data_IF_270676680316
#
_entry.id   IF_270676680316
#
_cell.length_a   1.000
_cell.length_b   1.000
_cell.length_c   1.000
_cell.angle_alpha   90.00
_cell.angle_beta   90.00
_cell.angle_gamma   90.00
#
_symmetry.space_group_name_H-M   'P 1'
#
loop_
_entity.id
_entity.type
_entity.pdbx_description
1 polymer ?
#
# COMPACT_ATOMS: atom_id res chain seq x y z
N UNK A 1 9.17 -6.07 -9.90
CA UNK A 1 8.20 -6.21 -11.05
C UNK A 1 8.12 -5.92 -11.90
N UNK A 2 7.66 -4.33 -12.09
CA UNK A 2 7.66 -3.51 -13.78
C UNK A 2 8.56 -3.68 -14.07
N UNK A 3 9.66 -3.91 -14.32
CA UNK A 3 10.66 -4.30 -15.24
C UNK A 3 11.09 -5.55 -15.36
N UNK A 4 11.42 -6.66 -14.18
CA UNK A 4 12.37 -7.69 -13.74
C UNK A 4 11.20 -8.43 -14.56
N UNK A 5 10.09 -8.52 -14.60
CA UNK A 5 8.64 -9.07 -14.76
C UNK A 5 8.63 -10.24 -13.96
N UNK A 6 7.78 -11.25 -14.24
CA UNK A 6 7.40 -12.40 -13.29
C UNK A 6 5.93 -12.79 -12.51
N UNK A 7 5.26 -13.53 -12.45
CA UNK A 7 3.97 -13.49 -11.81
C UNK A 7 4.37 -12.81 -10.34
N UNK A 8 3.05 -12.16 -10.00
CA UNK A 8 2.84 -11.12 -8.72
C UNK A 8 3.74 -11.71 -7.82
N UNK A 9 3.81 -13.27 -7.12
CA UNK A 9 4.05 -13.76 -6.41
C UNK A 9 5.47 -13.94 -6.04
N UNK A 10 6.18 -14.27 -7.09
CA UNK A 10 7.85 -15.27 -7.81
C UNK A 10 8.97 -13.99 -7.66
N UNK A 11 8.68 -12.65 -7.15
CA UNK A 11 9.25 -11.57 -7.10
C UNK A 11 10.81 -11.89 -6.65
N UNK A 12 10.55 -12.40 -4.76
CA UNK A 12 11.06 -12.03 -4.09
C UNK A 12 12.53 -13.45 -3.96
N UNK A 13 11.56 -14.30 -4.82
CA UNK A 13 12.62 -15.30 -4.92
C UNK A 13 13.62 -15.44 -5.94
N UNK A 14 12.56 -14.81 -6.95
CA UNK A 14 13.95 -13.99 -7.89
C UNK A 14 14.75 -13.59 -7.27
N UNK A 15 14.94 -12.12 -6.64
CA UNK A 15 15.82 -11.75 -5.70
C UNK A 15 16.71 -12.40 -4.89
N UNK A 16 16.09 -13.41 -4.61
CA UNK A 16 16.84 -14.59 -3.75
C UNK A 16 18.18 -14.79 -4.49
N UNK A 17 17.87 -15.65 -5.24
CA UNK A 17 18.22 -16.02 -6.61
C UNK A 17 19.67 -15.45 -6.87
N UNK A 18 19.34 -14.39 -7.16
CA UNK A 18 20.45 -12.88 -7.89
C UNK A 18 21.12 -12.79 -6.32
N UNK A 19 20.93 -13.00 -5.26
CA UNK A 19 21.13 -12.63 -3.99
C UNK A 19 22.56 -13.20 -3.52
N UNK A 20 22.12 -14.90 -4.09
CA UNK A 20 22.99 -15.99 -3.60
C UNK A 20 24.16 -15.42 -4.77
N UNK A 21 24.30 -15.26 -6.14
CA UNK A 21 25.22 -15.13 -6.99
C UNK A 21 25.85 -13.91 -6.58
N UNK A 22 25.35 -12.91 -5.85
CA UNK A 22 26.28 -11.67 -5.72
C UNK A 22 26.98 -11.81 -4.43
N UNK A 23 26.82 -12.72 -3.13
CA UNK A 23 27.01 -13.04 -2.15
C UNK A 23 28.66 -14.11 -2.49
N UNK A 24 28.07 -15.18 -3.59
CA UNK A 24 29.27 -16.04 -3.79
C UNK A 24 30.14 -15.21 -4.82
N UNK A 25 30.02 -14.15 -5.39
CA UNK A 25 31.17 -13.26 -5.66
C UNK A 25 31.85 -12.27 -4.79
N UNK A 26 31.12 -12.32 -3.76
CA UNK A 26 31.60 -11.42 -2.34
C UNK A 26 31.56 -11.75 -1.34
N UNK A 27 32.51 -12.98 -0.87
CA UNK A 27 32.48 -13.61 0.32
C UNK A 27 32.94 -13.09 1.74
N UNK A 28 32.22 -13.14 2.95
CA UNK A 28 31.98 -12.56 3.70
C UNK A 28 31.04 -11.71 4.04
N UNK A 29 30.22 -10.81 2.50
CA UNK A 29 29.56 -9.50 2.96
C UNK A 29 27.89 -10.41 3.12
N UNK A 30 27.09 -9.79 3.41
CA UNK A 30 25.81 -9.41 3.96
C UNK A 30 24.72 -9.11 2.88
N UNK A 31 24.00 -10.08 2.97
CA UNK A 31 22.50 -9.47 1.38
C UNK A 31 21.60 -9.09 2.09
N UNK A 32 20.42 -8.22 1.76
CA UNK A 32 19.42 -8.23 2.88
C UNK A 32 18.34 -8.62 1.37
N UNK A 33 17.36 -9.04 1.66
CA UNK A 33 16.05 -9.23 1.00
C UNK A 33 14.55 -9.18 1.58
N UNK A 34 14.22 -7.99 1.05
CA UNK A 34 12.48 -7.23 1.87
C UNK A 34 11.72 -7.86 0.61
N UNK A 35 10.94 -8.98 1.40
CA UNK A 35 9.61 -9.00 0.92
C UNK A 35 8.48 -8.24 0.83
N UNK A 36 7.38 -8.38 -0.23
CA UNK A 36 6.50 -7.56 0.55
C UNK A 36 5.08 -8.47 -0.16
N UNK A 37 3.87 -8.39 0.08
CA UNK A 37 2.78 -9.04 -0.62
C UNK A 37 1.79 -7.85 -1.49
N UNK A 38 1.07 -8.28 -1.81
CA UNK A 38 0.72 -7.31 -2.66
C UNK A 38 -0.13 -6.18 -2.46
N UNK A 39 -0.78 -5.99 -1.58
CA UNK A 39 -1.35 -5.22 -0.55
C UNK A 39 -0.18 -4.69 0.31
N UNK A 40 0.80 -4.76 0.48
CA UNK A 40 1.70 -4.77 1.49
C UNK A 40 0.78 -5.19 3.07
N UNK A 41 0.13 -6.12 3.21
CA UNK A 41 -0.72 -6.66 4.18
C UNK A 41 0.66 -7.52 5.26
N UNK A 42 1.81 -7.45 4.27
CA UNK A 42 2.77 -8.87 5.01
C UNK A 42 3.90 -7.98 4.65
N UNK A 43 4.92 -7.97 5.00
CA UNK A 43 6.71 -7.55 4.99
C UNK A 43 7.14 -8.77 5.79
N UNK A 44 8.38 -9.05 4.84
CA UNK A 44 9.36 -9.77 5.35
C UNK A 44 10.63 -9.55 4.97
N UNK A 45 11.75 -10.16 6.13
CA UNK A 45 13.17 -9.88 5.84
C UNK A 45 13.71 -10.73 6.20
N UNK A 46 14.66 -10.42 5.32
CA UNK A 46 16.05 -11.87 5.02
C UNK A 46 16.91 -11.27 5.24
N UNK A 47 18.17 -11.90 5.93
CA UNK A 47 19.71 -11.56 6.11
C UNK A 47 20.49 -12.88 5.25
N UNK A 48 21.25 -12.55 3.83
CA UNK A 48 21.76 -13.89 3.87
C UNK A 48 23.49 -13.25 3.58
N UNK A 49 24.54 -14.72 3.63
CA UNK A 49 25.59 -14.15 3.64
C UNK A 49 26.18 -15.76 3.65
N UNK A 50 27.78 -15.88 2.93
CA UNK A 50 28.81 -17.21 2.69
C UNK A 50 28.85 -17.46 4.29
N UNK A 51 29.29 -16.80 4.95
CA UNK A 51 29.75 -16.74 6.21
C UNK A 51 28.57 -17.39 7.69
N UNK A 52 28.82 -18.67 7.75
CA UNK A 52 28.01 -19.23 9.03
C UNK A 52 27.51 -18.46 9.99
N UNK A 53 26.28 -18.58 10.09
CA UNK A 53 25.86 -17.80 11.63
C UNK A 53 26.12 -18.68 12.99
N UNK A 54 26.91 -17.80 13.72
CA UNK A 54 27.64 -18.70 14.99
C UNK A 54 26.09 -19.31 15.87
N UNK A 55 25.30 -18.85 15.93
CA UNK A 55 23.62 -19.54 16.41
C UNK A 55 22.83 -20.25 15.49
N UNK A 56 23.38 -20.96 14.42
CA UNK A 56 22.56 -21.31 13.27
C UNK A 56 21.32 -20.16 12.56
N UNK A 57 20.71 -21.05 12.31
CA UNK A 57 19.10 -20.68 11.52
C UNK A 57 18.41 -19.56 12.29
N UNK A 58 18.23 -18.32 12.71
CA UNK A 58 17.00 -17.68 13.19
C UNK A 58 15.94 -17.46 12.77
N UNK A 59 14.60 -16.99 13.30
CA UNK A 59 13.39 -17.02 12.89
C UNK A 59 12.96 -16.00 13.74
N UNK A 60 12.54 -15.19 13.57
CA UNK A 60 11.76 -13.87 14.22
C UNK A 60 10.18 -13.55 13.98
N UNK A 61 9.58 -13.40 14.44
CA UNK A 61 7.95 -13.18 14.18
C UNK A 61 7.72 -11.95 14.54
N UNK A 62 7.47 -11.12 14.60
CA UNK A 62 6.92 -9.68 14.85
C UNK A 62 5.93 -9.34 14.77
N UNK A 63 4.81 -9.93 14.04
CA UNK A 63 3.55 -10.03 14.07
C UNK A 63 2.59 -9.06 14.56
N UNK A 64 2.77 -10.20 15.88
CA UNK A 64 1.73 -9.11 16.72
C UNK A 64 2.75 -7.66 17.68
N UNK A 65 3.97 -7.29 17.15
CA UNK A 65 4.53 -6.30 18.18
C UNK A 65 4.20 -5.50 17.20
N UNK A 66 4.41 -5.28 15.49
CA UNK A 66 3.51 -4.80 14.65
C UNK A 66 2.37 -4.45 14.83
N UNK A 67 1.39 -5.57 14.99
CA UNK A 67 0.14 -5.04 15.57
C UNK A 67 -0.30 -3.99 16.58
N UNK A 68 0.39 -4.16 17.69
CA UNK A 68 0.03 -3.39 18.76
C UNK A 68 0.84 -1.99 18.81
N UNK A 69 1.89 -2.01 17.56
CA UNK A 69 2.41 -0.60 17.52
C UNK A 69 1.69 0.05 16.54
N UNK A 70 1.48 -0.28 15.37
CA UNK A 70 0.15 0.24 14.49
C UNK A 70 -1.20 0.37 14.55
N UNK A 71 -2.02 1.88 14.75
CA UNK A 71 -2.80 1.96 14.63
C UNK A 71 -3.81 1.59 13.76
N UNK A 72 -5.58 1.01 14.27
CA UNK A 72 -6.43 0.88 13.40
C UNK A 72 -7.46 2.11 13.47
N UNK A 73 -7.61 2.02 12.26
CA UNK A 73 -9.37 2.72 11.67
C UNK A 73 -10.16 1.88 11.37
N UNK A 74 -11.39 1.98 12.04
CA UNK A 74 -12.49 0.82 11.28
C UNK A 74 -13.28 1.98 9.91
N UNK A 75 -13.46 1.21 9.33
CA UNK A 75 -13.26 1.45 7.51
C UNK A 75 -14.96 1.50 7.44
N UNK A 76 -16.01 2.11 6.91
CA UNK A 76 -17.03 2.15 6.69
C UNK A 76 -17.09 2.20 4.87
N UNK A 77 -18.00 1.50 4.23
CA UNK A 77 -18.75 1.34 2.91
C UNK A 77 -19.76 2.71 2.84
N UNK A 78 -20.22 3.26 3.47
CA UNK A 78 -21.01 4.57 3.50
C UNK A 78 -21.18 5.55 4.63
N UNK A 79 -20.86 6.83 3.80
CA UNK A 79 -20.98 7.61 5.48
C UNK A 79 -21.80 8.59 4.29
N UNK A 80 -22.18 10.00 5.72
CA UNK A 80 -23.43 11.10 5.22
C UNK A 80 -22.76 12.46 5.85
N UNK A 81 -22.68 13.62 5.06
CA UNK A 81 -21.92 14.49 6.21
C UNK A 81 -20.75 14.92 5.77
N UNK A 82 -19.79 15.82 6.48
CA UNK A 82 -18.55 16.26 6.33
C UNK A 82 -17.62 15.40 6.42
N UNK A 83 -16.61 15.29 6.04
CA UNK A 83 -15.67 14.27 6.18
C UNK A 83 -13.94 14.75 5.55
N UNK A 84 -13.07 14.63 5.81
CA UNK A 84 -11.76 15.18 5.16
C UNK A 84 -10.86 14.09 4.27
N UNK A 85 -10.17 14.07 3.11
CA UNK A 85 -9.72 13.86 2.36
C UNK A 85 -8.79 12.88 2.43
N UNK A 86 -8.04 12.11 3.35
CA UNK A 86 -6.97 10.95 3.73
C UNK A 86 -5.83 10.93 2.19
N UNK A 87 -6.84 10.43 1.35
CA UNK A 87 -5.96 10.20 0.30
C UNK A 87 -6.71 9.64 -0.86
N UNK A 88 -6.70 9.65 -2.23
CA UNK A 88 -7.45 9.25 -3.29
C UNK A 88 -6.53 8.72 -4.25
N UNK A 89 -7.58 8.06 -5.02
CA UNK A 89 -6.53 7.44 -6.57
C UNK A 89 -8.07 7.52 -7.49
N UNK A 90 -7.60 7.67 -8.64
CA UNK A 90 -8.38 7.62 -9.71
C UNK A 90 -8.45 6.55 -11.12
N UNK A 91 -9.34 5.80 -10.86
CA UNK A 91 -9.78 4.79 -11.53
C UNK A 91 -9.68 5.45 -13.40
N UNK A 92 -8.89 4.43 -14.23
CA UNK A 92 -9.18 5.11 -15.92
C UNK A 92 -9.72 4.02 -16.66
N UNK A 93 -10.56 4.66 -17.42
CA UNK A 93 -10.95 3.63 -18.68
C UNK A 93 -10.13 4.24 -20.12
N UNK A 94 -9.45 3.60 -20.44
CA UNK A 94 -7.78 3.84 -21.39
C UNK A 94 -7.33 5.03 -20.61
N UNK A 95 -7.50 6.29 -21.38
CA UNK A 95 -6.66 6.92 -20.99
C UNK A 95 -8.01 8.40 -20.50
N UNK A 96 -9.20 7.99 -20.40
CA UNK A 96 -10.38 8.84 -19.73
C UNK A 96 -10.23 8.48 -17.94
N UNK A 97 -10.25 9.21 -17.46
CA UNK A 97 -10.22 9.53 -15.81
C UNK A 97 -12.14 8.98 -15.41
N UNK A 98 -12.29 8.53 -15.08
CA UNK A 98 -13.93 7.85 -14.96
C UNK A 98 -14.10 7.86 -13.78
N UNK A 99 -13.26 7.63 -12.42
CA UNK A 99 -14.14 7.58 -11.40
C UNK A 99 -12.44 7.89 -10.28
N UNK A 100 -13.11 8.80 -9.08
CA UNK A 100 -12.46 9.06 -8.13
C UNK A 100 -12.87 7.96 -6.94
N UNK A 101 -11.40 6.71 -5.92
CA UNK A 101 -11.62 6.63 -4.72
C UNK A 101 -11.39 7.56 -4.02
N UNK A 102 -12.11 7.73 -2.81
CA UNK A 102 -11.91 8.64 -1.77
C UNK A 102 -11.82 7.44 -0.34
N UNK A 103 -10.79 7.78 0.22
CA UNK A 103 -10.11 7.59 1.83
C UNK A 103 -10.73 8.65 1.93
N UNK A 104 -12.22 8.75 3.64
CA UNK A 104 -12.22 10.20 4.13
C UNK A 104 -12.24 9.82 5.47
N UNK A 105 -11.42 10.71 6.25
CA UNK A 105 -11.67 10.58 7.96
C UNK A 105 -12.91 11.15 7.97
N UNK A 106 -14.03 10.57 9.01
CA UNK A 106 -14.70 11.31 9.61
C UNK A 106 -14.71 12.17 11.23
N UNK A 107 -15.39 12.86 11.28
CA UNK A 107 -15.71 13.65 12.44
C UNK A 107 -15.31 12.63 13.86
N UNK A 108 -16.15 11.41 14.10
CA UNK A 108 -16.09 10.39 14.98
C UNK A 108 -15.14 9.34 15.10
N UNK A 109 -13.64 9.79 13.90
CA UNK A 109 -12.49 8.39 14.14
C UNK A 109 -12.66 7.66 13.00
N UNK A 110 -13.86 7.53 12.55
CA UNK A 110 -13.88 5.88 11.65
C UNK A 110 -13.15 6.69 10.09
N UNK A 111 -13.50 5.78 8.76
CA UNK A 111 -12.79 6.21 7.42
C UNK A 111 -13.73 5.85 7.03
N UNK A 112 -14.38 6.61 5.64
CA UNK A 112 -15.22 6.06 4.41
C UNK A 112 -14.41 5.62 3.44
N UNK A 113 -14.59 4.46 2.97
CA UNK A 113 -13.87 4.23 1.36
C UNK A 113 -14.85 4.57 0.44
N UNK A 114 -14.95 5.61 -0.80
CA UNK A 114 -16.43 5.79 -1.24
C UNK A 114 -15.82 5.80 -2.49
N UNK A 115 -16.54 5.29 -3.82
CA UNK A 115 -15.97 5.42 -5.33
C UNK A 115 -16.92 6.42 -6.14
N UNK A 116 -16.69 7.62 -6.40
CA UNK A 116 -17.67 8.44 -7.02
C UNK A 116 -17.40 8.45 -8.62
N UNK A 117 -18.42 7.78 -9.01
CA UNK A 117 -18.80 7.78 -10.89
C UNK A 117 -18.52 9.43 -11.11
N UNK A 118 -18.16 10.36 -11.41
CA UNK A 118 -17.78 11.61 -11.69
C UNK A 118 -16.52 11.73 -12.54
N UNK A 119 -16.86 12.66 -13.91
CA UNK A 119 -16.07 12.63 -14.39
C UNK A 119 -15.28 14.01 -14.31
N UNK A 120 -16.19 15.02 -13.51
CA UNK A 120 -15.44 16.33 -13.40
C UNK A 120 -14.66 16.41 -12.33
N UNK A 121 -15.22 15.68 -11.26
CA UNK A 121 -14.41 15.37 -9.93
C UNK A 121 -12.84 14.66 -10.25
N UNK A 122 -12.88 13.05 -11.04
CA UNK A 122 -11.92 12.60 -11.64
C UNK A 122 -10.85 13.47 -12.35
N UNK A 123 -11.65 14.46 -13.03
CA UNK A 123 -10.72 15.56 -13.94
C UNK A 123 -9.95 16.63 -13.05
N UNK A 124 -10.31 17.06 -11.84
CA UNK A 124 -10.34 17.41 -10.86
C UNK A 124 -9.28 17.05 -10.16
N UNK A 125 -9.26 15.95 -9.50
CA UNK A 125 -8.17 14.95 -9.00
C UNK A 125 -7.19 14.83 -9.25
N UNK A 126 -6.91 14.85 -11.22
CA UNK A 126 -5.87 14.77 -12.18
C UNK A 126 -5.10 15.74 -11.88
N UNK A 127 -5.60 17.24 -11.67
CA UNK A 127 -4.92 18.41 -11.72
C UNK A 127 -4.61 18.87 -10.24
N UNK A 128 -5.50 18.80 -9.31
CA UNK A 128 -5.50 19.43 -8.11
C UNK A 128 -5.09 18.53 -6.87
N UNK A 129 -4.50 18.73 -5.92
CA UNK A 129 -4.05 17.62 -4.55
C UNK A 129 -5.66 18.45 -3.78
N UNK A 130 -5.98 16.42 -3.56
CA UNK A 130 -7.28 16.84 -2.90
C UNK A 130 -7.36 16.57 -1.31
N UNK A 131 -6.04 15.46 -1.11
CA UNK A 131 -5.78 15.26 0.14
C UNK A 131 -5.15 16.61 1.23
N UNK A 132 -6.33 15.87 2.30
CA UNK A 132 -7.20 17.55 3.45
C UNK A 132 -7.85 18.40 2.82
N UNK A 133 -8.34 18.37 2.17
CA UNK A 133 -9.42 18.74 1.01
C UNK A 133 -10.99 18.08 2.26
N UNK A 134 -11.72 19.42 2.34
CA UNK A 134 -13.22 19.00 3.28
C UNK A 134 -14.18 18.48 1.69
N UNK A 135 -14.62 17.18 2.24
CA UNK A 135 -15.78 16.84 1.00
C UNK A 135 -17.14 16.78 2.02
N UNK A 136 -18.22 16.46 1.07
CA UNK A 136 -19.33 16.43 2.01
C UNK A 136 -20.06 15.01 1.45
N UNK A 137 -19.89 14.09 2.26
CA UNK A 137 -20.31 12.63 1.50
C UNK A 137 -21.96 12.62 1.45
N UNK A 138 -22.20 12.13 0.63
CA UNK A 138 -23.78 11.62 0.79
C UNK A 138 -23.90 10.29 -0.02
N UNK A 139 -23.78 9.21 1.18
CA UNK A 139 -23.93 7.63 0.58
C UNK A 139 -22.29 7.05 -0.07
N UNK A 140 -22.32 6.03 -0.70
CA UNK A 140 -21.14 5.30 -1.15
C UNK A 140 -20.86 5.78 -2.41
N UNK A 141 -21.32 6.66 -3.17
CA UNK A 141 -20.90 6.95 -4.66
C UNK A 141 -21.21 8.31 -4.88
N UNK A 142 -21.62 9.28 -4.06
CA UNK A 142 -21.59 11.21 -4.10
C UNK A 142 -20.79 11.75 -3.18
N UNK A 143 -19.94 12.82 -3.67
CA UNK A 143 -19.03 13.47 -2.89
C UNK A 143 -18.78 14.64 -3.40
N UNK A 144 -19.30 15.87 -2.65
CA UNK A 144 -19.05 17.01 -3.19
C UNK A 144 -17.83 17.74 -2.42
N UNK A 145 -16.94 18.41 -3.09
CA UNK A 145 -15.77 19.58 -2.38
C UNK A 145 -16.55 20.41 -1.69
N UNK A 146 -15.89 21.14 -0.36
CA UNK A 146 -16.52 21.69 0.34
C UNK A 146 -15.68 23.46 -0.26
#
# INVERSE_FOLDING_TARGET
MAFAGGPLNNFVLQGIARMIEVLRSDPGSRGLVTAVSGFLTKSGVSLWSTEPAERGFALGDVSKATAAAVETVEVVGEAQGRAKIASYTVLFAGEVPLKTVLACDLDDGRRALVSIADPELAATAMREELCGRTVRLSGADRAELV
#
